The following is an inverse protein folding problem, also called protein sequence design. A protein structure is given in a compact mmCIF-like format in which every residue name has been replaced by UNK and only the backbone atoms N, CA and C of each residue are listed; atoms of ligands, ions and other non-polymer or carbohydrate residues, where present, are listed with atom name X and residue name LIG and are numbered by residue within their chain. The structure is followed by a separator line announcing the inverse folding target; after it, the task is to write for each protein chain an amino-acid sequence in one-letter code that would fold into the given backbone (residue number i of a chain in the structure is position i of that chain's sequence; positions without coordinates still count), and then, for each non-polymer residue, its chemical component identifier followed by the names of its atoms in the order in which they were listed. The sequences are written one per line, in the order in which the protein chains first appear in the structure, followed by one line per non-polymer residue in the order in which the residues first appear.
data_IF_002981471092
#
_entry.id   IF_002981471092
#
_cell.length_a   1.000
_cell.length_b   1.000
_cell.length_c   1.000
_cell.angle_alpha   90.00
_cell.angle_beta   90.00
_cell.angle_gamma   90.00
#
_symmetry.space_group_name_H-M   'P 1'
#
loop_
_entity.id
_entity.type
_entity.pdbx_description
1 polymer ?
#
# COMPACT_ATOMS: atom_id res chain seq x y z
N UNK A 1 26.79 4.09 15.55
CA UNK A 1 26.76 5.19 16.33
C UNK A 1 25.08 5.19 16.84
N UNK A 2 24.46 5.41 17.27
CA UNK A 2 23.45 5.79 17.60
C UNK A 2 22.77 7.32 17.28
N UNK A 3 21.96 7.89 17.01
CA UNK A 3 21.61 9.07 16.26
C UNK A 3 21.30 10.12 17.89
N UNK A 4 22.10 10.87 18.12
CA UNK A 4 22.06 12.40 18.85
C UNK A 4 20.65 13.00 18.36
N UNK A 5 19.70 13.07 19.32
CA UNK A 5 18.28 13.88 19.34
C UNK A 5 17.37 13.33 18.37
N UNK A 6 16.83 12.34 18.85
CA UNK A 6 15.82 11.65 18.47
C UNK A 6 14.36 12.71 18.15
N UNK A 7 13.99 13.19 17.40
CA UNK A 7 12.39 13.45 17.66
C UNK A 7 11.38 12.57 18.02
N UNK A 8 10.59 12.96 18.42
CA UNK A 8 9.06 12.04 18.76
C UNK A 8 8.80 11.56 17.07
N UNK A 9 8.41 10.53 16.74
CA UNK A 9 8.11 9.47 16.17
C UNK A 9 6.45 10.27 15.84
N UNK A 10 7.02 11.14 14.18
CA UNK A 10 5.35 11.79 14.01
C UNK A 10 5.12 13.05 14.09
N UNK A 11 6.58 13.78 14.69
CA UNK A 11 6.62 15.13 15.19
C UNK A 11 5.86 15.10 16.92
N UNK A 12 6.10 16.33 16.61
CA UNK A 12 6.10 16.81 18.22
C UNK A 12 4.28 17.54 18.68
N UNK A 13 3.73 17.79 17.05
CA UNK A 13 2.53 17.80 17.08
C UNK A 13 1.37 16.70 17.52
N UNK A 14 2.51 15.49 17.12
CA UNK A 14 1.71 14.21 17.62
C UNK A 14 1.11 13.99 19.04
N UNK A 15 1.72 14.68 19.96
CA UNK A 15 2.26 14.38 21.01
C UNK A 15 1.29 15.35 22.17
N UNK A 16 0.83 14.92 23.14
CA UNK A 16 0.29 16.27 23.70
C UNK A 16 1.27 16.53 24.96
N UNK A 17 2.40 15.73 24.94
CA UNK A 17 3.44 16.62 26.30
C UNK A 17 4.92 16.06 25.36
N UNK A 18 5.84 16.78 25.42
CA UNK A 18 7.16 16.57 25.13
C UNK A 18 7.71 17.30 26.08
N UNK A 19 8.59 16.14 26.86
CA UNK A 19 9.65 16.52 27.63
C UNK A 19 11.22 15.83 26.71
N UNK A 20 11.91 16.85 26.69
CA UNK A 20 13.12 16.90 26.26
C UNK A 20 13.94 16.88 27.50
N UNK A 21 15.16 15.72 27.79
CA UNK A 21 16.35 15.77 28.48
C UNK A 21 17.37 16.00 28.54
N UNK A 22 18.11 16.24 28.49
CA UNK A 22 19.61 15.98 28.04
C UNK A 22 20.09 14.81 27.46
N UNK A 23 19.49 13.41 27.30
CA UNK A 23 20.04 12.45 26.91
C UNK A 23 18.45 11.55 25.92
N UNK A 24 17.42 12.64 26.09
CA UNK A 24 16.19 11.63 25.96
C UNK A 24 15.32 12.69 25.44
N UNK A 25 14.15 12.18 24.75
CA UNK A 25 12.83 12.81 24.64
C UNK A 25 11.91 12.36 24.85
N UNK A 26 11.14 12.47 25.95
CA UNK A 26 10.06 11.43 26.17
C UNK A 26 8.36 12.22 25.61
N UNK A 27 8.36 11.62 24.93
CA UNK A 27 6.79 11.65 24.34
C UNK A 27 5.68 11.26 24.75
N UNK A 28 4.61 11.55 25.63
CA UNK A 28 3.48 10.99 26.00
C UNK A 28 1.99 11.85 25.68
N UNK A 29 0.89 10.77 25.96
CA UNK A 29 -0.46 11.10 25.41
C UNK A 29 -0.76 11.19 23.51
N UNK A 30 -0.53 10.78 22.95
CA UNK A 30 -0.59 10.55 21.55
C UNK A 30 -1.82 11.10 21.83
N UNK A 31 -1.34 12.44 20.48
CA UNK A 31 -2.85 12.83 20.51
C UNK A 31 -3.65 12.09 19.39
N UNK A 32 -5.29 12.37 19.24
CA UNK A 32 -5.93 11.47 18.46
C UNK A 32 -6.22 12.27 16.96
N UNK A 33 -4.76 12.11 15.91
CA UNK A 33 -4.96 12.92 14.27
C UNK A 33 -6.25 13.33 14.08
N UNK A 34 -7.27 12.40 14.10
CA UNK A 34 -8.80 12.51 13.63
C UNK A 34 -9.83 13.88 14.42
N UNK A 35 -9.33 13.95 15.64
CA UNK A 35 -9.88 15.10 16.44
C UNK A 35 -9.05 16.53 15.92
N UNK A 36 -8.33 16.83 15.20
CA UNK A 36 -7.64 17.94 14.92
C UNK A 36 -9.21 18.53 14.09
N UNK A 37 -9.32 20.41 14.35
CA UNK A 37 -10.09 20.63 13.68
C UNK A 37 -8.79 21.68 12.95
N UNK A 38 -7.40 21.63 12.49
CA UNK A 38 -6.79 22.01 11.80
C UNK A 38 -7.12 21.77 10.27
N UNK A 39 -7.64 22.80 9.67
CA UNK A 39 -8.49 22.46 8.14
C UNK A 39 -7.07 22.29 7.35
N UNK A 40 -7.61 21.48 6.38
CA UNK A 40 -7.36 21.53 4.88
C UNK A 40 -7.20 20.12 4.53
N UNK A 41 -8.15 19.34 4.61
CA UNK A 41 -9.13 18.11 3.66
C UNK A 41 -8.89 17.03 4.53
N UNK A 42 -10.96 16.88 3.78
CA UNK A 42 -11.43 15.67 4.63
C UNK A 42 -10.33 14.77 4.84
N UNK A 43 -10.00 14.23 5.84
CA UNK A 43 -9.12 13.11 5.70
C UNK A 43 -9.28 12.17 4.96
N UNK A 44 -11.10 11.85 5.10
CA UNK A 44 -11.46 10.41 4.62
C UNK A 44 -12.50 10.97 3.88
N UNK A 45 -13.53 10.26 3.03
CA UNK A 45 -14.65 10.69 2.70
C UNK A 45 -15.83 10.18 3.22
N UNK A 46 -17.18 10.33 3.27
CA UNK A 46 -18.06 10.30 3.95
C UNK A 46 -18.90 8.64 4.09
N UNK A 47 -18.16 8.03 3.41
CA UNK A 47 -18.48 6.40 3.23
C UNK A 47 -17.10 5.99 4.44
N UNK A 48 -16.47 6.49 4.86
CA UNK A 48 -15.32 5.88 6.14
C UNK A 48 -15.03 6.86 6.97
N UNK A 49 -14.71 5.84 8.14
CA UNK A 49 -14.45 6.41 9.21
C UNK A 49 -13.03 6.32 9.78
N UNK A 50 -12.19 7.58 9.98
CA UNK A 50 -10.76 8.39 10.46
C UNK A 50 -11.11 7.33 11.66
N UNK A 51 -9.36 6.99 11.29
CA UNK A 51 -8.85 5.87 12.56
C UNK A 51 -7.45 6.41 12.50
N UNK A 52 -6.79 6.32 13.94
CA UNK A 52 -5.43 6.77 13.96
C UNK A 52 -4.47 5.30 13.15
N UNK A 53 -3.46 5.56 12.40
CA UNK A 53 -2.20 4.88 11.95
C UNK A 53 -1.25 4.87 12.35
N UNK A 54 -1.02 5.49 13.92
CA UNK A 54 0.13 5.48 14.80
C UNK A 54 0.40 7.19 14.86
N UNK A 55 1.76 7.62 15.20
CA UNK A 55 1.92 9.27 15.69
C UNK A 55 1.51 10.20 14.54
N UNK A 56 0.73 11.23 14.39
CA UNK A 56 0.78 11.71 13.17
C UNK A 56 0.00 11.23 11.77
N UNK A 57 -0.28 9.55 11.60
CA UNK A 57 -0.60 9.49 11.08
C UNK A 57 -2.22 8.79 10.86
N UNK A 58 -3.01 8.85 9.76
CA UNK A 58 -4.41 8.65 10.07
C UNK A 58 -4.84 7.25 9.03
N UNK A 59 -6.02 7.40 9.02
CA UNK A 59 -6.31 5.84 7.89
C UNK A 59 -7.56 5.99 7.95
N UNK A 60 -8.35 5.54 6.60
CA UNK A 60 -9.72 5.62 6.70
C UNK A 60 -10.60 3.91 6.70
N UNK A 61 -11.24 4.11 7.93
CA UNK A 61 -11.68 2.50 7.71
C UNK A 61 -13.08 2.75 6.85
N UNK A 62 -12.77 1.83 5.66
CA UNK A 62 -14.15 1.81 4.58
C UNK A 62 -15.22 1.29 5.00
N UNK A 63 -16.44 1.99 4.49
CA UNK A 63 -17.70 0.90 5.04
C UNK A 63 -18.54 0.44 3.67
N UNK A 64 -19.36 -0.05 4.27
CA UNK A 64 -20.27 -1.11 3.03
C UNK A 64 -19.10 -1.60 1.61
N UNK A 65 -19.69 -1.76 0.39
CA UNK A 65 -18.67 -2.06 -0.87
C UNK A 65 -17.55 -1.14 -1.22
N UNK A 66 -17.51 -0.51 -0.21
CA UNK A 66 -16.14 0.80 -0.51
C UNK A 66 -14.75 -0.26 -0.64
N UNK A 67 -13.79 0.12 -0.80
CA UNK A 67 -12.61 -0.53 -0.43
C UNK A 67 -11.47 0.55 -1.47
N UNK A 68 -10.14 0.30 -0.92
CA UNK A 68 -8.85 0.78 -1.15
C UNK A 68 -8.35 1.58 -0.91
N UNK A 69 -7.38 2.57 -1.51
CA UNK A 69 -6.90 3.84 -0.78
C UNK A 69 -8.29 4.93 -0.42
N UNK A 70 -8.30 5.23 0.56
CA UNK A 70 -9.39 6.41 1.06
C UNK A 70 -10.71 6.11 0.46
N UNK A 71 -10.99 4.95 0.60
CA UNK A 71 -12.38 4.19 0.10
C UNK A 71 -12.99 4.56 -1.21
N UNK A 72 -12.24 5.30 -1.84
CA UNK A 72 -12.93 5.63 -3.47
C UNK A 72 -13.67 4.83 -4.42
N UNK A 73 -12.86 3.44 -4.28
CA UNK A 73 -13.47 2.41 -4.85
C UNK A 73 -14.54 1.77 -4.71
N UNK A 74 -15.63 1.48 -5.03
CA UNK A 74 -16.87 0.57 -4.94
C UNK A 74 -16.91 -0.42 -6.01
N UNK A 75 -16.89 -1.32 -5.19
CA UNK A 75 -17.77 -2.53 -6.02
C UNK A 75 -19.16 -1.75 -6.52
N UNK A 76 -18.96 -1.93 -7.66
CA UNK A 76 -20.72 -1.55 -8.40
C UNK A 76 -21.07 -2.52 -8.00
N UNK A 77 -22.35 -1.85 -7.44
CA UNK A 77 -23.72 -2.90 -7.57
C UNK A 77 -24.28 -3.78 -8.94
N UNK A 78 -23.12 -4.06 -9.85
CA UNK A 78 -24.01 -4.54 -11.30
C UNK A 78 -24.24 -5.74 -10.71
N UNK A 79 -25.36 -6.05 -10.46
CA UNK A 79 -25.62 -7.28 -10.51
C UNK A 79 -26.20 -8.02 -9.35
N UNK A 80 -26.53 -7.57 -8.15
CA UNK A 80 -26.69 -8.80 -6.80
C UNK A 80 -28.45 -7.72 -6.49
N UNK A 81 -29.38 -8.83 -6.57
CA UNK A 81 -30.22 -8.08 -5.39
C UNK A 81 -29.78 -9.01 -4.29
N UNK A 82 -29.59 -8.27 -3.33
CA UNK A 82 -29.88 -8.18 -1.61
C UNK A 82 -31.07 -9.04 -1.69
N UNK A 83 -31.70 -10.07 -1.50
CA UNK A 83 -30.93 -9.93 0.22
C UNK A 83 -30.14 -11.69 0.59
N UNK A 84 -29.15 -11.75 1.19
CA UNK A 84 -28.31 -13.06 1.79
C UNK A 84 -27.43 -12.33 2.63
N UNK A 85 -27.78 -11.56 4.36
CA UNK A 85 -26.65 -11.62 4.78
C UNK A 85 -25.68 -12.17 5.30
N UNK A 86 -25.78 -13.74 4.97
CA UNK A 86 -25.46 -14.86 5.77
C UNK A 86 -24.97 -16.33 5.01
N UNK A 87 -24.26 -16.26 3.86
CA UNK A 87 -23.46 -16.81 3.42
C UNK A 87 -22.29 -16.68 3.28
N UNK A 88 -20.79 -16.89 3.98
CA UNK A 88 -19.64 -16.80 3.80
C UNK A 88 -19.37 -17.54 2.36
N UNK A 89 -18.11 -16.94 1.51
CA UNK A 89 -17.53 -17.94 0.02
C UNK A 89 -18.38 -17.86 -0.53
N UNK A 90 -17.76 -17.98 -1.97
CA UNK A 90 -16.56 -17.84 -2.61
C UNK A 90 -15.92 -16.74 -3.58
N UNK A 91 -16.88 -16.28 -4.16
CA UNK A 91 -16.65 -14.75 -5.26
C UNK A 91 -15.38 -13.99 -4.59
N UNK A 92 -14.92 -13.78 -3.71
CA UNK A 92 -13.61 -13.06 -3.07
C UNK A 92 -12.44 -14.18 -3.61
N UNK A 93 -12.49 -14.92 -3.62
CA UNK A 93 -11.45 -15.95 -3.77
C UNK A 93 -11.26 -16.26 -5.25
N UNK A 94 -11.61 -15.36 -6.56
CA UNK A 94 -11.58 -15.27 -7.45
C UNK A 94 -10.90 -13.94 -7.78
N UNK A 95 -10.99 -13.15 -7.33
CA UNK A 95 -10.22 -11.74 -7.07
C UNK A 95 -9.21 -11.61 -5.96
N UNK A 96 -8.87 -12.37 -5.26
CA UNK A 96 -8.07 -12.01 -4.09
C UNK A 96 -6.97 -11.91 -4.92
N UNK A 97 -6.30 -10.83 -4.85
CA UNK A 97 -4.82 -10.87 -4.50
C UNK A 97 -4.20 -11.49 -3.30
N UNK A 98 -4.17 -12.69 -2.99
CA UNK A 98 -3.63 -13.59 -2.04
C UNK A 98 -2.89 -14.99 -2.91
N UNK A 99 -1.83 -14.35 -3.38
CA UNK A 99 -1.02 -15.21 -3.96
C UNK A 99 0.00 -14.47 -4.54
N UNK A 100 1.18 -15.38 -3.93
CA UNK A 100 2.68 -15.10 -4.54
C UNK A 100 2.73 -14.48 -5.86
N UNK A 101 3.23 -13.36 -6.29
CA UNK A 101 3.65 -12.59 -8.16
C UNK A 101 3.91 -13.70 -8.39
N UNK A 102 3.42 -14.21 -9.38
CA UNK A 102 3.86 -15.61 -10.36
C UNK A 102 5.23 -15.33 -10.97
N UNK A 103 6.20 -14.67 -10.00
CA UNK A 103 7.82 -14.93 -10.55
C UNK A 103 8.27 -15.51 -11.69
N UNK A 104 8.21 -17.03 -11.58
CA UNK A 104 8.63 -18.10 -12.47
C UNK A 104 7.94 -17.77 -13.79
N UNK A 105 6.72 -17.24 -13.63
CA UNK A 105 5.84 -17.05 -15.09
C UNK A 105 6.34 -15.87 -16.00
N UNK A 106 6.55 -15.13 -15.41
CA UNK A 106 7.23 -13.81 -15.65
C UNK A 106 8.75 -13.79 -15.88
N UNK A 107 9.24 -14.31 -15.56
CA UNK A 107 10.80 -14.80 -15.63
C UNK A 107 11.13 -15.44 -16.27
N UNK A 108 10.23 -16.51 -16.63
CA UNK A 108 10.26 -17.80 -17.67
C UNK A 108 9.92 -17.12 -18.96
N UNK A 109 9.27 -15.77 -19.34
CA UNK A 109 9.03 -15.43 -20.57
C UNK A 109 10.06 -14.49 -20.84
N UNK A 110 10.54 -13.41 -19.80
CA UNK A 110 11.71 -12.99 -19.88
C UNK A 110 12.99 -13.41 -20.25
N UNK A 111 13.11 -14.27 -19.27
CA UNK A 111 14.29 -15.66 -19.73
C UNK A 111 13.99 -16.05 -21.26
N UNK A 112 12.87 -17.02 -21.87
CA UNK A 112 12.94 -17.10 -22.97
C UNK A 112 13.11 -16.21 -23.86
N UNK A 113 12.69 -15.27 -23.72
CA UNK A 113 12.56 -13.71 -25.17
C UNK A 113 14.05 -13.60 -25.08
N UNK A 114 14.65 -13.29 -24.08
CA UNK A 114 16.09 -13.04 -23.83
C UNK A 114 16.98 -13.84 -24.25
N UNK A 115 16.82 -15.08 -24.00
CA UNK A 115 18.01 -16.39 -24.86
C UNK A 115 17.26 -16.39 -26.33
N UNK A 116 16.49 -16.17 -26.61
CA UNK A 116 16.11 -16.06 -28.30
C UNK A 116 16.55 -15.69 -28.67
N UNK A 117 16.87 -13.55 -28.33
CA UNK A 117 17.13 -12.66 -28.94
C UNK A 117 18.46 -13.12 -29.06
N UNK A 118 19.17 -13.57 -27.82
CA UNK A 118 20.72 -13.65 -27.76
C UNK A 118 21.12 -14.43 -29.35
N UNK A 119 20.51 -16.00 -28.62
CA UNK A 119 20.82 -16.69 -30.00
C UNK A 119 20.44 -16.48 -31.70
N UNK A 120 19.33 -15.38 -31.93
CA UNK A 120 19.27 -15.03 -32.89
C UNK A 120 20.49 -14.10 -33.34
N UNK A 121 20.81 -12.95 -32.32
CA UNK A 121 22.11 -12.35 -32.43
C UNK A 121 23.46 -13.06 -32.91
N UNK A 122 23.76 -14.02 -31.87
CA UNK A 122 24.83 -14.60 -32.29
C UNK A 122 24.72 -15.50 -33.99
N UNK A 123 23.93 -16.02 -34.24
CA UNK A 123 23.39 -16.37 -35.00
C UNK A 123 23.90 -15.23 -36.50
N UNK A 124 23.29 -14.38 -36.11
CA UNK A 124 22.92 -13.26 -37.33
C UNK A 124 25.23 -12.91 -37.10
N UNK A 125 25.17 -12.49 -36.08
CA UNK A 125 26.66 -11.89 -36.46
C UNK A 125 27.71 -12.96 -36.37
N UNK A 126 27.62 -14.67 -35.99
CA UNK A 126 28.11 -15.39 -36.75
C UNK A 126 28.57 -15.67 -38.30
N UNK A 127 27.26 -15.00 -38.50
CA UNK A 127 26.83 -15.46 -40.38
C UNK A 127 27.64 -14.27 -40.80
N UNK A 128 27.20 -13.13 -40.25
CA UNK A 128 28.02 -12.04 -40.82
C UNK A 128 29.66 -11.30 -40.69
N UNK A 129 30.08 -12.50 -39.46
CA UNK A 129 31.66 -12.58 -39.40
C UNK A 129 32.56 -14.08 -40.68
N UNK A 130 31.84 -14.27 -41.07
CA UNK A 130 31.64 -15.13 -42.06
C UNK A 130 31.65 -15.03 -43.70
N UNK A 131 31.07 -14.30 -44.01
CA UNK A 131 31.62 -13.65 -45.27
C UNK A 131 32.26 -12.85 -45.21
N UNK A 132 32.99 -12.85 -46.59
CA UNK A 132 34.42 -12.22 -46.94
C UNK A 132 33.88 -10.76 -47.64
#
# INVERSE_FOLDING_TARGET
AVPLALECPGGSDAWQDVTVDRSSRLCQGQRNPCNSSQQLAWPCPENSVCAPDGPGLVQCLCEGPFHGYRCLREVGAVGLPLPLQQQGLPWCSLLSWQGTFPMLLFGGILGTATVSLSLLLWGTQRRKAKSP
#
